data_IF_919200287604
#
_entry.id   IF_919200287604
#
_cell.length_a   1.000
_cell.length_b   1.000
_cell.length_c   1.000
_cell.angle_alpha   90.00
_cell.angle_beta   90.00
_cell.angle_gamma   90.00
#
_symmetry.space_group_name_H-M   'P 1'
#
loop_
_entity.id
_entity.type
_entity.pdbx_description
1 polymer ?
#
# COMPACT_ATOMS: atom_id res chain seq x y z
N UNK A 1 -4.84 0.58 6.96
CA UNK A 1 -4.76 0.98 8.05
C UNK A 1 -3.50 0.58 9.04
N UNK A 2 -3.09 -1.07 8.42
CA UNK A 2 -1.68 -0.74 8.62
C UNK A 2 -1.06 0.10 8.16
N UNK A 3 -1.21 0.51 6.99
CA UNK A 3 -0.58 1.16 5.97
C UNK A 3 0.55 2.61 6.98
N UNK A 4 -0.86 3.01 7.07
CA UNK A 4 -0.94 4.64 7.84
C UNK A 4 -0.14 4.24 9.07
N UNK A 5 -0.55 3.50 10.12
CA UNK A 5 0.27 3.22 11.22
C UNK A 5 1.47 2.88 11.24
N UNK A 6 2.36 2.29 10.42
CA UNK A 6 3.63 2.14 9.96
C UNK A 6 4.30 2.89 9.35
N UNK A 7 3.57 3.95 8.71
CA UNK A 7 4.09 5.07 8.23
C UNK A 7 4.19 5.79 9.19
N UNK A 8 3.47 6.10 10.46
CA UNK A 8 3.53 6.91 11.72
C UNK A 8 4.82 6.81 12.51
N UNK A 9 5.16 5.30 12.52
CA UNK A 9 6.45 5.05 13.50
C UNK A 9 7.30 4.68 12.31
N UNK A 10 7.63 5.01 11.13
CA UNK A 10 8.69 5.48 10.46
C UNK A 10 8.97 6.76 9.94
N UNK A 11 8.50 7.62 11.08
CA UNK A 11 8.28 9.25 9.91
C UNK A 11 9.51 9.86 10.49
N UNK A 12 10.59 9.69 11.09
CA UNK A 12 11.86 10.02 10.86
C UNK A 12 12.89 8.69 9.94
N UNK A 13 13.02 9.27 9.08
CA UNK A 13 13.79 8.50 8.51
C UNK A 13 15.15 8.24 8.95
N UNK A 14 15.74 6.68 9.06
CA UNK A 14 17.07 6.51 9.43
C UNK A 14 18.38 7.29 9.32
N UNK A 15 19.09 7.63 9.93
CA UNK A 15 20.16 8.06 9.98
C UNK A 15 21.49 7.23 10.09
N UNK A 16 22.45 7.61 9.55
CA UNK A 16 23.26 6.67 9.14
C UNK A 16 24.86 7.38 9.79
N UNK A 17 25.81 6.67 10.61
CA UNK A 17 27.00 6.96 10.80
C UNK A 17 28.21 5.89 10.09
N UNK A 18 28.86 6.12 9.68
CA UNK A 18 30.04 4.41 9.35
C UNK A 18 31.35 4.65 10.06
N UNK A 19 31.42 6.33 10.79
CA UNK A 19 32.63 6.27 12.05
C UNK A 19 33.17 7.73 10.92
N UNK A 20 32.87 8.36 10.34
CA UNK A 20 33.70 9.36 9.24
C UNK A 20 32.59 10.29 9.24
N UNK A 21 32.89 11.77 9.53
CA UNK A 21 31.73 12.72 9.81
C UNK A 21 31.70 13.61 8.43
N UNK A 22 33.13 13.47 7.42
CA UNK A 22 32.91 14.21 6.27
C UNK A 22 31.96 12.58 4.96
N UNK A 23 32.33 11.39 5.28
CA UNK A 23 31.26 10.48 4.58
C UNK A 23 30.14 10.38 5.16
N UNK A 24 29.57 10.77 5.85
CA UNK A 24 28.45 10.89 7.00
C UNK A 24 27.44 11.85 5.43
N UNK A 25 28.22 13.26 5.91
CA UNK A 25 27.68 14.34 5.49
C UNK A 25 27.54 13.99 3.55
N UNK A 26 28.52 13.01 3.03
CA UNK A 26 28.44 12.70 1.76
C UNK A 26 27.21 11.76 1.53
N UNK A 27 26.93 10.98 2.28
CA UNK A 27 26.14 9.98 2.04
C UNK A 27 24.79 10.70 2.38
N UNK A 28 24.42 11.79 3.35
CA UNK A 28 23.45 12.35 3.43
C UNK A 28 22.88 13.18 1.97
N UNK A 29 23.97 13.36 1.56
CA UNK A 29 23.75 14.41 0.53
C UNK A 29 23.29 13.66 -0.77
N UNK A 30 24.07 11.98 -0.69
CA UNK A 30 23.84 11.41 -2.01
C UNK A 30 22.20 10.51 -1.31
N UNK A 31 21.88 10.79 -0.20
CA UNK A 31 20.46 10.20 0.14
C UNK A 31 19.72 11.03 -0.78
N UNK A 32 19.76 12.72 -0.35
CA UNK A 32 18.90 13.52 -1.21
C UNK A 32 17.83 14.44 -0.34
N UNK A 33 17.22 15.18 -0.51
CA UNK A 33 16.30 15.94 -0.09
C UNK A 33 14.72 15.09 -0.19
N UNK A 34 14.42 14.30 -0.97
CA UNK A 34 13.24 13.47 -1.26
C UNK A 34 13.65 12.47 -0.39
N UNK A 35 14.59 11.98 0.74
CA UNK A 35 15.09 10.85 1.17
C UNK A 35 13.39 10.12 2.39
N UNK A 36 13.31 11.03 2.97
CA UNK A 36 12.35 10.88 3.94
C UNK A 36 10.49 10.32 3.16
N UNK A 37 10.34 11.33 2.15
CA UNK A 37 9.39 10.44 1.13
C UNK A 37 9.73 9.30 0.56
N UNK A 38 10.76 8.92 0.20
CA UNK A 38 11.20 7.41 -0.48
C UNK A 38 11.18 6.53 0.69
N UNK A 39 11.23 6.83 1.66
CA UNK A 39 11.29 5.90 3.37
C UNK A 39 9.76 5.53 3.26
N UNK A 40 9.49 6.53 3.23
CA UNK A 40 7.49 6.38 3.56
C UNK A 40 7.19 5.50 2.36
N UNK A 41 7.37 5.55 1.02
CA UNK A 41 6.86 5.44 -0.17
C UNK A 41 7.88 3.40 -0.12
N UNK A 42 8.48 3.48 0.10
CA UNK A 42 8.55 1.99 0.40
C UNK A 42 8.24 1.40 1.38
N UNK A 43 7.94 1.75 2.75
CA UNK A 43 6.81 1.20 3.82
C UNK A 43 5.96 0.90 3.15
N UNK A 44 5.29 1.94 2.57
CA UNK A 44 3.96 1.49 1.69
C UNK A 44 4.02 0.32 1.17
N UNK A 45 5.18 0.61 -0.26
CA UNK A 45 5.01 -0.83 -1.19
C UNK A 45 5.28 -2.22 -0.10
N UNK A 46 6.58 -2.27 0.11
CA UNK A 46 6.60 -3.25 1.35
C UNK A 46 5.39 -4.19 2.20
N UNK A 47 4.64 -3.16 2.87
CA UNK A 47 3.09 -3.38 3.34
C UNK A 47 2.29 -4.03 2.55
N UNK A 48 2.18 -3.58 1.36
CA UNK A 48 0.90 -3.86 0.24
C UNK A 48 1.59 -5.13 -0.50
N UNK A 49 2.66 -5.30 -0.84
CA UNK A 49 3.31 -6.08 -1.94
C UNK A 49 4.00 -6.97 -0.85
N UNK A 50 4.60 -7.05 0.32
CA UNK A 50 5.61 -7.87 0.85
C UNK A 50 7.00 -7.66 0.58
N UNK A 51 7.37 -6.86 -0.62
CA UNK A 51 8.19 -6.34 -0.57
C UNK A 51 8.40 -4.78 -1.44
N UNK A 52 9.24 -3.85 -0.45
CA UNK A 52 9.23 -2.53 -2.14
C UNK A 52 10.89 -2.62 -2.69
N UNK A 53 11.05 -1.81 -3.49
CA UNK A 53 12.25 -1.60 -4.27
C UNK A 53 12.95 -0.64 -4.70
N UNK A 54 14.45 -0.36 -4.28
CA UNK A 54 15.28 0.84 -4.66
C UNK A 54 15.82 0.47 -5.89
N UNK A 55 15.91 1.13 -6.75
CA UNK A 55 16.84 1.08 -7.87
C UNK A 55 17.66 2.47 -7.91
N UNK A 56 19.28 2.41 -8.10
CA UNK A 56 20.04 2.98 -7.88
C UNK A 56 20.63 2.80 -9.67
N UNK A 57 21.55 4.16 -9.85
CA UNK A 57 22.20 4.44 -11.19
C UNK A 57 23.59 5.63 -10.92
N UNK A 58 24.74 5.35 -11.53
CA UNK A 58 25.47 6.52 -11.68
C UNK A 58 24.76 7.58 -12.97
N UNK A 59 24.43 8.76 -12.87
CA UNK A 59 23.79 9.81 -13.32
C UNK A 59 24.50 10.91 -13.77
N UNK A 60 24.75 11.85 -14.13
CA UNK A 60 25.25 13.08 -14.36
C UNK A 60 25.91 13.52 -13.47
N UNK A 61 25.07 13.39 -12.18
CA UNK A 61 25.36 14.29 -10.95
C UNK A 61 26.14 13.63 -10.07
N UNK A 62 26.17 12.01 -10.40
CA UNK A 62 26.94 10.99 -9.30
C UNK A 62 25.65 10.23 -8.93
N UNK A 63 26.04 9.73 -7.84
CA UNK A 63 24.72 8.67 -7.51
C UNK A 63 23.49 8.73 -7.30
N UNK A 64 22.42 8.44 -8.31
CA UNK A 64 21.55 8.62 -7.74
C UNK A 64 20.42 7.49 -7.71
N UNK A 65 19.58 7.53 -7.16
CA UNK A 65 18.53 6.37 -6.55
C UNK A 65 16.97 6.65 -6.70
N UNK A 66 16.01 5.82 -6.77
CA UNK A 66 15.04 5.70 -6.55
C UNK A 66 14.01 4.93 -6.59
N UNK A 67 12.64 5.13 -5.28
CA UNK A 67 11.75 3.61 -4.85
C UNK A 67 10.81 3.42 -6.10
N UNK A 68 11.16 2.30 -6.93
CA UNK A 68 10.28 1.66 -8.02
C UNK A 68 8.87 0.69 -7.62
N UNK A 69 7.95 1.32 -8.14
CA UNK A 69 6.81 0.29 -7.83
C UNK A 69 6.93 -1.34 -7.78
N UNK A 70 6.61 -1.28 -6.28
CA UNK A 70 6.78 -2.86 -6.86
C UNK A 70 6.18 -3.47 -7.53
N UNK A 71 5.10 -3.72 -8.04
CA UNK A 71 4.46 -4.83 -9.38
C UNK A 71 5.60 -4.13 -10.66
N UNK A 72 5.90 -3.38 -10.68
CA UNK A 72 7.03 -3.10 -12.10
C UNK A 72 8.08 -4.14 -12.14
N UNK A 73 8.59 -4.38 -10.85
CA UNK A 73 9.94 -5.59 -10.41
C UNK A 73 9.77 -7.30 -10.52
N UNK A 74 10.24 -7.68 -11.49
CA UNK A 74 10.12 -9.04 -11.32
C UNK A 74 11.76 -9.76 -11.33
N UNK A 75 12.15 -9.79 -10.02
CA UNK A 75 13.29 -10.41 -9.32
C UNK A 75 13.86 -12.26 -10.16
N UNK A 76 14.95 -11.98 -10.20
CA UNK A 76 15.82 -13.33 -10.69
C UNK A 76 16.58 -13.44 -9.18
N UNK A 77 16.55 -14.74 -8.20
CA UNK A 77 17.22 -15.25 -7.14
C UNK A 77 18.10 -16.17 -7.90
N UNK A 78 19.13 -16.76 -7.39
CA UNK A 78 20.12 -17.71 -7.35
C UNK A 78 19.59 -18.84 -6.42
N UNK A 79 19.81 -19.94 -6.71
CA UNK A 79 18.59 -21.51 -5.85
C UNK A 79 20.17 -21.36 -4.74
N UNK A 80 20.88 -21.04 -4.30
CA UNK A 80 21.36 -20.79 -2.98
C UNK A 80 20.60 -20.72 -1.75
N UNK A 81 21.00 -21.04 -0.47
CA UNK A 81 20.76 -20.73 0.91
C UNK A 81 20.20 -18.99 0.77
N UNK A 82 21.24 -18.97 0.60
CA UNK A 82 21.58 -16.92 1.18
C UNK A 82 20.07 -16.13 -0.32
N UNK A 83 20.09 -17.03 -1.45
CA UNK A 83 19.25 -16.16 -2.38
C UNK A 83 19.33 -14.89 -3.02
N UNK A 84 20.82 -14.75 -3.65
CA UNK A 84 21.05 -13.56 -3.97
C UNK A 84 20.35 -13.06 -5.24
N UNK A 85 20.51 -11.89 -5.43
CA UNK A 85 19.28 -11.15 -6.57
C UNK A 85 20.76 -11.26 -7.78
N UNK A 86 20.39 -12.23 -8.51
CA UNK A 86 21.40 -12.25 -9.82
C UNK A 86 20.69 -11.61 -11.40
N UNK A 87 19.75 -11.32 -10.99
CA UNK A 87 18.72 -10.35 -12.05
C UNK A 87 17.59 -9.76 -11.41
N UNK A 88 17.09 -8.54 -12.10
CA UNK A 88 15.96 -8.00 -12.47
C UNK A 88 15.01 -7.62 -13.29
N UNK A 89 14.16 -7.91 -13.49
CA UNK A 89 13.52 -7.30 -14.67
C UNK A 89 12.44 -6.35 -14.26
N UNK A 90 12.69 -4.98 -14.80
CA UNK A 90 11.50 -3.58 -14.79
C UNK A 90 10.88 -3.65 -15.87
N UNK A 91 9.94 -3.65 -15.34
CA UNK A 91 8.26 -3.83 -16.56
C UNK A 91 7.51 -2.82 -16.03
N UNK A 92 7.06 -1.65 -17.39
CA UNK A 92 6.29 -1.06 -16.83
C UNK A 92 5.88 0.02 -18.43
N UNK A 93 4.70 0.36 -18.47
CA UNK A 93 4.03 1.37 -19.90
C UNK A 93 4.73 2.38 -19.79
N UNK A 94 4.64 2.49 -21.32
CA UNK A 94 5.17 3.67 -21.66
C UNK A 94 4.66 4.47 -22.89
N UNK A 95 4.32 5.98 -23.48
CA UNK A 95 3.95 6.27 -24.91
C UNK A 95 4.77 6.85 -25.67
N UNK A 96 4.80 6.09 -26.83
CA UNK A 96 5.81 6.69 -27.77
C UNK A 96 5.52 8.35 -28.15
N UNK A 97 6.39 9.00 -27.77
CA UNK A 97 5.70 10.70 -28.13
C UNK A 97 5.92 11.07 -29.17
N UNK A 98 6.56 10.75 -30.31
CA UNK A 98 6.31 10.56 -31.60
C UNK A 98 5.00 10.22 -32.49
N UNK A 99 4.66 8.90 -32.01
CA UNK A 99 2.90 8.22 -32.52
C UNK A 99 2.44 8.18 -31.86
N UNK A 100 2.49 8.74 -30.34
CA UNK A 100 1.30 8.01 -29.12
C UNK A 100 0.66 6.94 -28.79
N UNK A 101 1.21 6.01 -29.53
CA UNK A 101 1.24 4.74 -29.33
C UNK A 101 1.70 4.23 -27.88
N UNK A 102 1.13 3.04 -27.23
CA UNK A 102 1.37 2.35 -25.99
C UNK A 102 1.93 1.31 -26.27
N UNK A 103 2.98 1.70 -25.38
CA UNK A 103 3.90 0.21 -25.46
C UNK A 103 4.35 -0.35 -23.83
N UNK A 104 4.79 -1.47 -23.64
CA UNK A 104 5.33 -2.19 -22.63
C UNK A 104 7.07 -1.89 -22.73
N UNK A 105 7.44 -1.27 -21.84
CA UNK A 105 9.25 -1.79 -21.91
C UNK A 105 9.16 -2.60 -20.45
N UNK A 106 10.93 -3.41 -20.93
CA UNK A 106 11.21 -4.28 -20.61
C UNK A 106 12.79 -4.07 -20.38
N UNK A 107 12.91 -3.54 -19.10
CA UNK A 107 14.66 -3.82 -18.22
C UNK A 107 14.85 -5.11 -17.84
N UNK A 108 16.36 -5.27 -18.52
CA UNK A 108 16.37 -6.85 -17.95
C UNK A 108 18.10 -6.16 -17.25
N UNK A 109 17.95 -6.52 -16.40
CA UNK A 109 19.35 -5.88 -14.94
C UNK A 109 20.05 -6.76 -14.57
N UNK A 110 20.93 -6.94 -14.53
CA UNK A 110 22.11 -8.28 -14.36
C UNK A 110 23.04 -7.17 -13.29
N UNK A 111 23.96 -8.25 -13.15
CA UNK A 111 25.98 -7.50 -12.37
C UNK A 111 26.65 -6.39 -12.83
N UNK A 112 26.15 -6.50 -14.65
CA UNK A 112 27.40 -5.72 -15.51
C UNK A 112 26.56 -5.28 -16.38
N UNK A 113 25.37 -5.19 -16.71
CA UNK A 113 24.36 -4.78 -17.85
C UNK A 113 23.07 -4.76 -17.67
N UNK A 114 22.58 -3.97 -18.27
CA UNK A 114 20.99 -3.46 -18.50
C UNK A 114 20.73 -3.89 -20.05
N UNK A 115 19.86 -5.06 -20.37
CA UNK A 115 19.17 -4.99 -21.80
C UNK A 115 17.64 -4.29 -21.94
N UNK A 116 17.65 -3.05 -23.13
CA UNK A 116 16.20 -2.58 -22.90
C UNK A 116 15.26 -2.77 -23.96
N UNK A 117 14.19 -3.36 -24.07
CA UNK A 117 13.25 -4.04 -24.87
C UNK A 117 11.93 -3.49 -24.60
N UNK A 118 11.31 -3.81 -25.77
CA UNK A 118 9.77 -2.87 -25.71
C UNK A 118 8.80 -3.79 -26.59
N UNK A 119 7.49 -3.49 -26.45
CA UNK A 119 6.24 -4.30 -27.47
C UNK A 119 5.52 -2.94 -27.08
N UNK A 120 4.25 -3.20 -28.38
CA UNK A 120 3.53 -2.40 -28.44
C UNK A 120 2.67 -3.41 -27.69
N UNK A 121 1.37 -2.19 -27.06
CA UNK A 121 0.38 -2.89 -26.14
C UNK A 121 -0.36 -3.23 -26.85
N UNK A 122 -1.04 -5.09 -25.92
CA UNK A 122 -1.76 -5.83 -26.54
C UNK A 122 -1.17 -6.77 -27.50
N UNK A 123 0.65 -6.35 -28.20
CA UNK A 123 0.56 -7.77 -28.46
C UNK A 123 1.45 -8.95 -27.84
N UNK A 124 2.02 -10.08 -28.32
CA UNK A 124 2.55 -11.11 -28.12
C UNK A 124 4.06 -10.74 -27.63
N UNK A 125 4.21 -11.69 -27.30
CA UNK A 125 5.81 -11.33 -26.15
C UNK A 125 6.67 -12.06 -27.49
N UNK A 126 6.25 -13.18 -28.70
CA UNK A 126 7.44 -12.79 -29.54
C UNK A 126 7.58 -11.74 -30.49
N UNK A 127 7.02 -11.38 -30.30
CA UNK A 127 6.64 -9.58 -31.10
C UNK A 127 7.94 -8.31 -30.11
N UNK A 128 8.65 -8.71 -29.35
CA UNK A 128 9.70 -8.54 -28.33
C UNK A 128 10.76 -7.44 -29.38
N UNK A 129 11.03 -6.76 -29.42
CA UNK A 129 12.04 -5.61 -30.00
C UNK A 129 13.12 -5.20 -29.38
N UNK A 130 14.29 -4.79 -29.42
CA UNK A 130 15.22 -4.13 -28.52
C UNK A 130 14.65 -2.58 -28.49
N UNK A 131 14.80 -1.62 -27.43
CA UNK A 131 14.54 -0.39 -27.44
C UNK A 131 15.60 0.26 -26.91
N UNK A 132 16.23 1.15 -28.07
CA UNK A 132 17.29 2.18 -27.59
C UNK A 132 16.85 3.12 -27.14
N UNK A 133 17.05 3.40 -25.66
CA UNK A 133 16.75 4.28 -24.83
C UNK A 133 18.03 4.71 -23.74
N UNK A 134 19.10 3.86 -23.95
CA UNK A 134 20.40 4.73 -22.96
C UNK A 134 20.97 4.92 -24.23
N UNK A 135 21.79 6.42 -23.97
CA UNK A 135 22.86 6.61 -24.44
C UNK A 135 24.18 6.30 -24.39
N UNK A 136 24.96 5.74 -25.40
CA UNK A 136 26.43 5.32 -25.45
C UNK A 136 27.07 6.43 -24.78
N UNK A 137 28.04 6.34 -23.79
CA UNK A 137 29.11 7.82 -23.59
C UNK A 137 29.95 8.01 -24.28
N UNK A 138 30.38 6.51 -25.34
CA UNK A 138 31.56 7.04 -26.29
C UNK A 138 31.00 7.65 -28.00
N UNK A 139 29.94 7.06 -28.18
CA UNK A 139 29.50 8.09 -29.55
C UNK A 139 28.09 8.61 -29.10
N UNK A 140 27.93 8.77 -28.66
CA UNK A 140 26.46 9.70 -28.17
C UNK A 140 25.04 9.03 -28.81
N UNK A 141 25.35 7.57 -29.47
CA UNK A 141 24.58 7.15 -29.75
C UNK A 141 23.15 6.11 -29.39
N UNK A 142 22.16 5.78 -29.57
CA UNK A 142 21.17 5.58 -28.88
C UNK A 142 21.29 3.93 -28.79
N UNK A 143 21.19 3.21 -28.05
CA UNK A 143 21.45 1.91 -27.35
C UNK A 143 20.59 1.57 -26.67
N UNK A 144 20.10 -0.22 -27.06
CA UNK A 144 19.22 -1.16 -26.14
C UNK A 144 20.15 -1.53 -24.58
N UNK A 145 21.59 -1.34 -25.13
CA UNK A 145 22.35 -1.98 -23.84
C UNK A 145 22.95 -0.51 -23.08
N UNK A 146 23.23 -1.30 -21.59
CA UNK A 146 23.68 -0.31 -20.21
C UNK A 146 24.59 -1.26 -19.72
N UNK A 147 26.01 -0.73 -19.67
CA UNK A 147 26.95 -1.38 -19.44
C UNK A 147 27.25 -0.71 -17.89
N UNK A 148 27.32 -1.55 -17.10
CA UNK A 148 27.90 -0.61 -15.26
C UNK A 148 28.52 -1.51 -14.88
N UNK A 149 29.28 -1.03 -14.13
CA UNK A 149 30.42 -1.20 -12.75
C UNK A 149 30.17 -1.65 -11.42
N UNK A 150 28.52 -2.02 -11.30
CA UNK A 150 28.29 -1.85 -9.82
C UNK A 150 28.51 -3.28 -9.19
N UNK A 151 28.87 -4.44 -10.14
CA UNK A 151 29.08 -5.87 -10.09
C UNK A 151 27.92 -6.62 -8.98
N UNK A 152 26.93 -6.30 -9.27
CA UNK A 152 25.72 -6.63 -8.14
C UNK A 152 24.31 -5.72 -9.23
N UNK A 153 23.57 -6.63 -9.30
CA UNK A 153 22.07 -5.96 -9.79
C UNK A 153 21.62 -4.75 -8.84
N UNK A 154 21.69 -3.22 -9.86
CA UNK A 154 21.62 -2.41 -9.18
C UNK A 154 19.95 -2.12 -8.38
N UNK A 155 19.51 -3.40 -8.01
CA UNK A 155 18.27 -3.23 -6.92
C UNK A 155 18.28 -3.70 -5.99
N UNK A 156 17.74 -2.92 -4.58
CA UNK A 156 17.59 -3.40 -3.25
C UNK A 156 16.30 -3.81 -2.84
N UNK A 157 16.21 -4.91 -2.85
CA UNK A 157 14.78 -4.95 -1.71
C UNK A 157 15.04 -4.70 -0.33
N UNK A 158 13.53 -4.40 0.03
CA UNK A 158 13.08 -3.82 1.62
C UNK A 158 11.79 -5.11 1.70
N UNK A 159 12.06 -5.83 2.60
CA UNK A 159 10.95 -6.68 2.79
C UNK A 159 9.94 -5.92 4.29
N UNK A 160 8.63 -6.61 3.72
CA UNK A 160 8.15 -6.29 5.08
C UNK A 160 8.04 -7.25 6.11
N UNK A 161 8.61 -8.31 6.32
CA UNK A 161 8.85 -9.25 7.15
C UNK A 161 10.09 -10.19 6.98
N UNK A 162 10.18 -10.81 7.34
CA UNK A 162 11.03 -12.24 7.81
C UNK A 162 10.51 -13.12 6.75
N UNK A 163 9.18 -13.45 7.03
CA UNK A 163 8.36 -14.58 5.74
C UNK A 163 7.59 -13.82 4.68
N UNK A 164 8.34 -12.92 4.25
CA UNK A 164 7.81 -12.36 2.86
C UNK A 164 6.78 -12.33 2.55
N UNK A 165 5.61 -11.73 3.70
CA UNK A 165 4.32 -11.63 3.26
C UNK A 165 3.67 -10.32 3.13
N UNK A 166 2.58 -9.58 2.57
CA UNK A 166 2.17 -9.05 2.98
C UNK A 166 0.90 -8.61 3.66
N UNK A 167 0.61 -7.20 4.34
CA UNK A 167 -0.08 -6.81 5.54
C UNK A 167 -1.93 -7.25 5.27
N UNK A 168 -1.95 -7.41 4.13
CA UNK A 168 -3.59 -7.95 3.97
C UNK A 168 -3.71 -9.08 3.61
N UNK A 169 -2.81 -9.61 3.74
CA UNK A 169 -3.58 -11.03 3.43
C UNK A 169 -4.10 -11.81 4.65
N UNK A 170 -3.85 -11.18 5.94
CA UNK A 170 -4.88 -11.88 6.73
C UNK A 170 -6.00 -11.59 7.13
N UNK A 171 -6.15 -10.13 6.32
CA UNK A 171 -7.37 -8.97 6.99
C UNK A 171 -8.15 -8.84 5.73
N UNK A 172 -7.67 -9.09 4.96
CA UNK A 172 -8.50 -8.80 3.91
C UNK A 172 -10.23 -9.71 3.20
N UNK A 173 -10.00 -11.07 3.80
CA UNK A 173 -11.74 -11.58 3.78
C UNK A 173 -12.25 -11.32 5.40
N UNK A 174 -11.68 -10.38 6.03
CA UNK A 174 -12.69 -9.47 7.22
C UNK A 174 -13.12 -8.12 6.57
N UNK A 175 -12.02 -7.40 5.71
CA UNK A 175 -12.50 -6.07 4.58
C UNK A 175 -13.52 -6.57 3.89
N UNK A 176 -13.49 -7.96 3.02
CA UNK A 176 -14.65 -8.30 2.05
C UNK A 176 -15.93 -8.43 2.65
N UNK A 177 -15.85 -8.87 3.99
CA UNK A 177 -17.12 -9.22 4.58
C UNK A 177 -17.86 -8.05 5.30
N UNK A 178 -16.82 -6.94 5.70
CA UNK A 178 -17.34 -5.80 6.13
C UNK A 178 -17.91 -5.25 5.30
N UNK A 179 -17.50 -5.12 4.09
CA UNK A 179 -17.87 -4.26 2.58
C UNK A 179 -19.13 -4.71 2.30
N UNK A 180 -19.15 -5.77 2.45
CA UNK A 180 -20.48 -6.82 1.93
C UNK A 180 -21.70 -6.45 2.77
N UNK A 181 -21.45 -6.53 4.43
CA UNK A 181 -22.73 -6.44 5.15
C UNK A 181 -22.67 -4.97 5.15
N UNK A 182 -21.87 -3.87 5.01
CA UNK A 182 -22.26 -2.55 5.14
C UNK A 182 -23.00 -2.30 3.69
N UNK A 183 -22.76 -2.78 2.23
CA UNK A 183 -23.06 -2.52 1.48
C UNK A 183 -24.50 -3.23 1.37
N UNK A 184 -24.84 -4.14 1.93
CA UNK A 184 -26.32 -5.05 1.75
C UNK A 184 -26.90 -4.23 2.71
N UNK A 185 -26.73 -3.31 3.82
CA UNK A 185 -27.26 -2.77 4.93
C UNK A 185 -27.78 -1.48 4.15
N UNK A 186 -27.07 -0.68 3.54
CA UNK A 186 -27.02 0.36 2.49
C UNK A 186 -28.33 -0.01 1.18
N UNK A 187 -28.45 -1.09 0.68
CA UNK A 187 -29.08 -1.45 -0.23
C UNK A 187 -30.71 -1.53 -0.04
N UNK A 188 -30.56 -2.63 1.32
CA UNK A 188 -31.64 -2.76 2.09
C UNK A 188 -32.58 -1.14 3.11
N UNK A 189 -31.83 -0.79 3.01
CA UNK A 189 -32.10 0.77 3.17
C UNK A 189 -32.61 1.74 2.52
N UNK A 190 -32.17 1.55 1.07
CA UNK A 190 -32.85 2.23 -0.17
C UNK A 190 -33.91 1.21 -0.32
N UNK A 191 -34.05 0.07 -0.52
CA UNK A 191 -35.23 -0.96 -0.81
C UNK A 191 -36.60 -0.54 0.12
N UNK A 192 -36.00 -0.46 1.58
CA UNK A 192 -37.55 0.26 2.56
C UNK A 192 -37.97 1.80 2.15
N UNK A 193 -37.47 2.21 1.23
CA UNK A 193 -37.65 3.84 0.26
C UNK A 193 -39.10 3.28 -0.65
N UNK A 194 -39.23 2.11 -0.69
CA UNK A 194 -39.68 1.65 -1.57
C UNK A 194 -40.96 0.55 -0.50
N UNK A 195 -42.06 1.53 -0.72
CA UNK A 195 -43.29 0.87 0.06
C UNK A 195 -44.02 -0.38 -0.95
N UNK A 196 -43.93 -1.35 -0.72
CA UNK A 196 -44.67 -2.62 -1.28
C UNK A 196 -46.05 -2.86 -0.78
N UNK A 197 -46.96 -2.20 -1.71
CA UNK A 197 -48.59 -2.72 -1.47
C UNK A 197 -48.39 -4.20 -1.65
N UNK A 198 -49.67 -4.64 -1.04
CA UNK A 198 -50.07 -6.45 -1.59
C UNK A 198 -51.14 -5.86 -1.32
N UNK A 199 -51.44 -6.50 -2.84
CA UNK A 199 -53.33 -6.03 -3.39
C UNK A 199 -53.87 -7.72 -2.98
N UNK A 200 -54.71 -7.95 -2.42
CA UNK A 200 -55.80 -9.02 -2.30
C UNK A 200 -57.15 -8.65 -2.45
N UNK A 201 -57.73 -9.64 -3.53
CA UNK A 201 -59.41 -9.35 -4.25
C UNK A 201 -59.18 -8.02 -4.70
N UNK A 202 -58.27 -7.51 -5.59
CA UNK A 202 -58.62 -6.10 -5.79
C UNK A 202 -59.27 -6.00 -7.26
N UNK A 203 -60.19 -6.34 -7.47
CA UNK A 203 -61.42 -6.61 -8.68
C UNK A 203 -61.04 -5.28 -9.80
N UNK A 204 -60.23 -4.71 -10.05
CA UNK A 204 -60.89 -3.29 -10.40
C UNK A 204 -58.93 -2.92 -11.31
N UNK A 205 -59.28 -1.94 -11.67
CA UNK A 205 -58.44 -0.78 -12.79
C UNK A 205 -56.22 -1.77 -12.95
N UNK A 206 -55.62 -1.16 -14.37
CA UNK A 206 -54.61 -1.54 -14.19
C UNK A 206 -53.58 -1.18 -12.97
N UNK A 207 -53.08 -1.79 -12.83
CA UNK A 207 -51.64 -1.79 -11.48
C UNK A 207 -51.27 -0.42 -11.94
N UNK A 208 -50.53 0.38 -13.12
CA UNK A 208 -50.19 1.16 -13.68
C UNK A 208 -51.02 2.72 -13.05
N UNK A 209 -52.94 2.45 -13.24
CA UNK A 209 -53.70 3.28 -12.53
C UNK A 209 -53.87 3.08 -10.99
N UNK A 210 -53.57 2.47 -10.53
CA UNK A 210 -53.16 2.19 -8.88
C UNK A 210 -52.27 3.07 -8.81
N UNK A 211 -51.25 2.81 -9.46
CA UNK A 211 -49.71 3.01 -9.01
C UNK A 211 -50.20 5.45 -9.21
N UNK A 212 -50.49 5.15 -10.60
CA UNK A 212 -50.46 6.55 -10.64
C UNK A 212 -51.51 7.13 -9.62
N UNK A 213 -52.70 6.88 -9.08
CA UNK A 213 -53.88 6.96 -8.28
C UNK A 213 -53.45 7.48 -6.96
N UNK A 214 -52.44 6.35 -6.64
CA UNK A 214 -51.95 6.20 -5.05
C UNK A 214 -50.78 7.45 -4.83
N UNK A 215 -50.06 8.10 -5.79
CA UNK A 215 -49.00 9.04 -5.78
C UNK A 215 -49.71 10.68 -6.50
N UNK A 216 -50.88 10.46 -7.02
CA UNK A 216 -51.51 11.89 -7.15
C UNK A 216 -52.35 12.36 -5.80
N UNK A 217 -53.04 10.94 -5.35
CA UNK A 217 -53.92 11.09 -4.43
C UNK A 217 -53.68 10.96 -2.78
N UNK A 218 -52.83 10.05 -2.69
CA UNK A 218 -52.28 9.63 -1.64
C UNK A 218 -53.50 8.69 -0.84
N UNK A 219 -54.69 8.34 -1.57
CA UNK A 219 -55.28 7.32 -1.62
C UNK A 219 -55.98 6.36 -1.93
N UNK A 220 -56.74 5.68 -2.05
CA UNK A 220 -56.94 4.25 -2.91
C UNK A 220 -58.74 4.09 -2.33
N UNK A 221 -59.18 3.96 -3.31
CA UNK A 221 -60.99 3.77 -3.33
C UNK A 221 -61.20 2.40 -3.40
N UNK A 222 -61.26 1.52 -2.57
CA UNK A 222 -62.09 0.20 -2.38
C UNK A 222 -63.14 0.08 -2.53
N UNK A 223 -63.95 -0.32 -3.50
CA UNK A 223 -64.84 -0.42 -4.05
C UNK A 223 -66.09 -1.64 -3.04
N UNK A 224 -67.25 -1.33 -2.06
CA UNK A 224 -67.59 -1.90 -0.43
C UNK A 224 -68.28 -3.23 -0.99
N UNK A 225 -67.93 -4.12 -2.15
CA UNK A 225 -68.72 -4.88 -2.15
C UNK A 225 -67.70 -6.28 -2.69
N UNK A 226 -66.38 -6.01 -2.41
CA UNK A 226 -65.50 -7.25 -2.63
C UNK A 226 -65.04 -7.10 -1.16
N UNK A 227 -64.16 -8.21 -0.98
CA UNK A 227 -63.54 -8.43 -0.02
C UNK A 227 -61.81 -8.23 0.16
N UNK A 228 -61.51 -6.99 -0.74
CA UNK A 228 -60.73 -6.37 -1.14
C UNK A 228 -59.86 -5.63 -0.22
N UNK A 229 -58.80 -6.24 0.00
CA UNK A 229 -58.04 -5.17 0.95
C UNK A 229 -56.60 -4.82 0.24
N UNK A 230 -55.99 -3.65 1.05
CA UNK A 230 -54.76 -2.90 0.52
C UNK A 230 -53.69 -2.96 1.89
N UNK A 231 -52.43 -3.78 1.91
CA UNK A 231 -51.89 -3.61 3.05
C UNK A 231 -50.39 -3.85 2.55
N UNK A 232 -49.25 -3.06 3.45
CA UNK A 232 -48.05 -2.52 3.06
C UNK A 232 -47.38 -3.87 3.87
N UNK A 233 -46.43 -4.01 3.21
CA UNK A 233 -45.07 -5.40 3.95
C UNK A 233 -43.97 -4.77 4.33
N UNK A 234 -44.10 -4.16 5.27
CA UNK A 234 -42.66 -3.85 6.03
C UNK A 234 -41.61 -4.80 6.23
N UNK A 235 -40.62 -4.82 5.52
CA UNK A 235 -39.46 -5.52 6.06
C UNK A 235 -38.92 -5.36 6.80
N UNK A 236 -38.75 -5.90 7.90
CA UNK A 236 -37.71 -5.62 9.40
C UNK A 236 -36.03 -5.72 8.89
N UNK A 237 -35.30 -4.77 9.07
CA UNK A 237 -33.96 -5.08 8.83
C UNK A 237 -33.35 -5.40 10.15
N UNK A 238 -32.82 -6.03 10.63
CA UNK A 238 -32.33 -6.84 11.26
C UNK A 238 -30.90 -6.12 11.84
N UNK A 239 -30.91 -4.60 12.27
CA UNK A 239 -30.62 -3.79 12.76
C UNK A 239 -29.16 -3.90 13.88
N UNK A 240 -29.66 -4.48 14.72
CA UNK A 240 -28.63 -5.17 15.72
C UNK A 240 -27.94 -5.83 15.37
N UNK A 241 -28.67 -6.76 14.86
CA UNK A 241 -27.39 -8.32 14.13
C UNK A 241 -26.77 -7.87 13.31
N UNK A 242 -27.16 -6.48 12.65
CA UNK A 242 -25.90 -6.21 11.50
C UNK A 242 -25.32 -5.38 12.03
N UNK A 243 -25.30 -4.72 13.15
CA UNK A 243 -24.63 -3.55 13.79
C UNK A 243 -23.21 -4.41 14.49
N UNK A 244 -23.83 -5.59 15.53
CA UNK A 244 -23.02 -6.90 15.94
C UNK A 244 -21.52 -7.68 14.96
N UNK A 245 -22.27 -7.47 14.16
CA UNK A 245 -21.21 -8.24 13.29
C UNK A 245 -20.04 -7.53 12.37
N UNK A 246 -21.00 -5.38 11.95
CA UNK A 246 -19.73 -5.15 11.61
C UNK A 246 -18.90 -4.86 12.61
N UNK A 247 -19.11 -4.18 13.68
CA UNK A 247 -18.30 -4.45 14.94
C UNK A 247 -17.34 -5.48 15.88
N UNK A 248 -17.87 -6.75 15.81
CA UNK A 248 -16.93 -7.89 15.35
C UNK A 248 -16.34 -7.60 14.06
N UNK A 249 -16.73 -7.69 13.08
CA UNK A 249 -15.84 -8.16 12.37
C UNK A 249 -14.43 -6.56 11.92
N UNK A 250 -14.91 -5.20 12.52
CA UNK A 250 -14.38 -4.18 12.72
C UNK A 250 -13.06 -4.52 13.75
N UNK A 251 -13.62 -4.95 14.69
CA UNK A 251 -12.41 -5.42 16.00
C UNK A 251 -11.49 -6.61 15.24
N UNK A 252 -12.11 -7.61 14.74
CA UNK A 252 -11.21 -8.88 14.52
C UNK A 252 -10.52 -8.02 13.15
N UNK A 253 -10.39 -7.03 12.56
CA UNK A 253 -9.56 -6.61 11.30
C UNK A 253 -8.48 -5.79 12.14
N UNK A 254 -8.63 -5.15 13.26
CA UNK A 254 -7.27 -4.33 14.30
C UNK A 254 -6.61 -5.49 14.64
N UNK A 255 -7.38 -6.34 15.18
CA UNK A 255 -6.39 -7.51 16.19
C UNK A 255 -5.75 -8.08 14.57
N UNK A 256 -6.04 -8.59 14.42
CA UNK A 256 -5.68 -9.84 13.04
C UNK A 256 -4.73 -8.68 12.51
N UNK A 257 -5.24 -7.68 11.88
CA UNK A 257 -4.00 -6.76 11.51
C UNK A 257 -2.78 -6.28 12.45
N UNK A 258 -2.85 -6.72 13.28
CA UNK A 258 -2.01 -6.16 14.49
C UNK A 258 -2.43 -4.64 14.11
N UNK A 259 -3.08 -3.61 14.53
CA UNK A 259 -3.48 -2.41 14.14
C UNK A 259 -3.68 -2.21 15.42
N UNK A 260 -3.76 -0.73 15.55
CA UNK A 260 -4.65 0.02 16.74
C UNK A 260 -6.37 0.76 16.00
N UNK A 261 -6.82 0.55 16.87
CA UNK A 261 -8.15 1.19 17.10
C UNK A 261 -8.23 2.32 17.47
N UNK A 262 -8.34 3.19 16.64
CA UNK A 262 -8.32 5.11 17.28
C UNK A 262 -9.78 5.34 17.66
N UNK A 263 -10.74 4.47 18.28
CA UNK A 263 -12.30 5.04 19.00
C UNK A 263 -12.25 5.87 20.02
N UNK A 264 -12.66 7.03 19.81
CA UNK A 264 -12.61 7.43 21.41
C UNK A 264 -12.93 6.98 22.90
N UNK A 265 -13.42 5.60 22.43
CA UNK A 265 -13.72 5.16 23.62
C UNK A 265 -12.35 4.34 24.16
N UNK A 266 -11.38 4.27 23.62
CA UNK A 266 -10.48 3.13 23.76
C UNK A 266 -9.00 4.47 24.28
N UNK A 267 -9.60 5.97 24.52
CA UNK A 267 -8.51 6.72 24.88
C UNK A 267 -8.87 7.26 25.89
N UNK A 268 -9.81 6.68 26.73
CA UNK A 268 -10.19 8.06 28.10
C UNK A 268 -9.48 8.64 28.83
N UNK A 269 -9.03 8.66 30.11
CA UNK A 269 -8.18 9.05 30.96
C UNK A 269 -7.40 7.87 31.27
N UNK A 270 -6.70 7.10 30.14
CA UNK A 270 -5.99 5.85 30.32
C UNK A 270 -4.40 6.87 30.59
N UNK A 271 -3.82 5.86 31.18
CA UNK A 271 -2.25 6.19 31.73
C UNK A 271 -1.28 5.65 30.32
N UNK A 272 -0.13 6.64 30.20
CA UNK A 272 0.82 6.66 28.90
C UNK A 272 1.22 4.58 29.13
N UNK A 273 1.45 4.08 30.09
CA UNK A 273 2.00 2.79 30.23
C UNK A 273 0.58 1.79 29.59
N UNK A 274 -0.57 2.47 29.75
CA UNK A 274 -1.87 1.23 29.22
C UNK A 274 -1.64 1.77 27.43
N UNK A 275 -1.29 3.19 27.33
CA UNK A 275 -1.00 3.43 25.59
C UNK A 275 0.00 2.88 25.12
N UNK A 276 1.04 2.53 25.86
CA UNK A 276 2.11 1.96 25.41
C UNK A 276 1.73 0.06 25.23
N UNK A 277 0.82 -0.52 26.49
CA UNK A 277 0.51 -1.86 25.56
C UNK A 277 -0.76 -2.05 24.65
N UNK A 278 -1.37 -1.07 24.53
CA UNK A 278 -2.36 -0.79 22.86
C UNK A 278 -1.97 -0.50 21.76
N UNK A 279 -0.26 -0.11 21.90
CA UNK A 279 0.44 0.21 20.79
C UNK A 279 1.27 -1.40 20.88
N UNK A 280 1.89 -2.26 21.83
CA UNK A 280 2.74 -3.28 21.73
C UNK A 280 2.26 -4.04 20.12
N UNK A 281 1.27 -4.76 19.89
CA UNK A 281 0.99 -5.47 19.03
C UNK A 281 1.92 -4.78 17.52
N UNK A 282 1.14 -2.86 17.35
CA UNK A 282 1.95 -2.33 16.17
C UNK A 282 3.46 -2.24 16.50
N UNK A 283 4.32 -2.36 17.14
CA UNK A 283 5.51 -2.05 17.76
C UNK A 283 5.83 -3.33 17.74
N UNK A 284 5.55 -4.22 17.61
CA UNK A 284 6.32 -5.50 17.65
C UNK A 284 6.01 -6.00 15.74
N UNK A 285 5.29 -5.34 15.09
CA UNK A 285 5.05 -5.40 13.46
C UNK A 285 6.21 -4.75 12.99
N UNK A 286 6.48 -3.26 13.12
CA UNK A 286 7.04 -2.63 12.88
C UNK A 286 8.65 -2.82 13.28
N UNK A 287 8.63 -3.67 14.58
CA UNK A 287 10.14 -4.37 14.78
C UNK A 287 10.69 -5.01 13.97
N UNK A 288 9.68 -5.94 13.21
CA UNK A 288 10.01 -6.74 12.47
C UNK A 288 10.55 -6.01 10.84
N UNK A 289 9.53 -5.52 10.41
CA UNK A 289 9.97 -4.73 9.64
C UNK A 289 11.20 -3.41 8.92
N UNK A 290 11.43 -3.04 10.53
CA UNK A 290 12.62 -2.65 10.86
C UNK A 290 14.23 -3.41 10.38
N UNK A 291 14.01 -4.53 11.04
CA UNK A 291 15.08 -5.52 10.98
C UNK A 291 15.43 -6.00 9.47
N UNK A 292 14.13 -6.25 8.71
CA UNK A 292 14.36 -6.14 7.29
C UNK A 292 15.05 -4.73 6.62
N UNK A 293 14.69 -3.43 6.76
CA UNK A 293 14.61 -2.39 6.00
C UNK A 293 16.39 -1.85 6.72
N UNK A 294 16.72 -2.36 8.03
CA UNK A 294 18.42 -1.96 8.44
C UNK A 294 18.90 -3.38 6.78
N UNK A 295 18.53 -4.13 6.68
CA UNK A 295 19.28 -4.69 5.48
C UNK A 295 19.56 -4.08 4.38
N UNK A 296 17.90 -3.29 3.93
CA UNK A 296 18.18 -2.74 2.74
C UNK A 296 18.69 -1.58 2.78
N UNK A 297 19.03 -0.66 3.98
CA UNK A 297 19.47 0.61 3.95
C UNK A 297 20.90 0.29 3.83
N UNK A 298 21.67 -0.72 4.66
CA UNK A 298 23.15 -1.50 4.78
C UNK A 298 23.38 -1.45 3.49
N UNK A 299 22.46 -2.25 2.74
CA UNK A 299 23.04 -2.25 1.33
C UNK A 299 23.04 -0.67 0.41
N UNK A 300 22.22 -0.24 0.09
CA UNK A 300 22.03 0.93 -0.68
C UNK A 300 23.04 1.61 0.06
N UNK A 301 23.20 2.05 1.46
CA UNK A 301 24.41 2.97 2.21
C UNK A 301 26.03 2.55 1.28
N UNK A 302 26.23 1.34 1.52
CA UNK A 302 26.94 0.66 0.80
C UNK A 302 27.72 1.01 -0.69
N UNK A 303 26.17 0.96 -1.02
CA UNK A 303 26.42 1.19 -3.14
C UNK A 303 26.35 2.39 -3.06
N UNK A 304 26.20 3.62 -1.83
CA UNK A 304 26.62 5.02 -2.22
C UNK A 304 28.33 5.15 -1.51
N UNK A 305 28.92 4.52 -1.14
CA UNK A 305 30.05 4.74 -0.10
C UNK A 305 30.94 4.17 -1.20
N UNK A 306 30.82 2.83 -2.12
CA UNK A 306 31.01 2.16 -3.55
C UNK A 306 30.97 3.39 -4.46
N UNK A 307 30.27 3.91 -4.61
CA UNK A 307 30.39 4.98 -5.84
C UNK A 307 31.34 6.31 -5.65
N UNK A 308 31.20 7.03 -4.39
CA UNK A 308 32.18 8.19 -3.96
C UNK A 308 33.27 7.46 -3.89
N UNK A 309 33.96 6.09 -3.66
CA UNK A 309 35.21 5.97 -3.59
C UNK A 309 35.86 5.91 -1.75
N UNK A 310 34.50 5.54 -1.24
CA UNK A 310 35.02 5.60 0.48
C UNK A 310 34.62 4.00 1.07
N UNK A 311 36.00 3.92 1.79
CA UNK A 311 35.40 2.47 2.46
C UNK A 311 34.87 2.43 3.27
N UNK A 312 33.77 2.22 3.24
CA UNK A 312 32.85 1.72 4.65
C UNK A 312 32.86 0.53 5.54
N UNK A 313 33.17 0.92 6.66
CA UNK A 313 33.26 -0.22 7.44
C UNK A 313 31.49 -0.95 7.96
N UNK A 314 32.02 -0.42 9.67
CA UNK A 314 30.23 -0.97 10.10
C UNK A 314 29.49 0.36 10.36
N UNK A 315 27.93 0.43 9.73
CA UNK A 315 27.45 1.07 9.65
C UNK A 315 26.17 0.97 10.66
N UNK A 316 26.63 1.93 11.44
CA UNK A 316 25.63 2.32 12.57
C UNK A 316 24.08 3.08 11.66
N UNK A 317 22.99 2.52 12.57
CA UNK A 317 21.73 3.39 12.34
C UNK A 317 20.88 3.69 13.44
N UNK A 318 20.79 4.65 13.42
CA UNK A 318 19.76 5.02 14.16
C UNK A 318 17.98 5.21 14.01
N UNK A 319 17.36 4.79 14.46
CA UNK A 319 16.14 4.62 14.10
C UNK A 319 15.42 5.41 15.21
N UNK A 320 14.56 6.18 14.74
CA UNK A 320 13.80 6.39 16.28
C UNK A 320 12.37 6.51 15.41
N UNK A 321 11.63 6.29 16.96
CA UNK A 321 9.81 5.69 16.98
C UNK A 321 9.19 6.76 17.17
N UNK A 322 8.43 7.56 16.79
CA UNK A 322 7.13 8.32 17.48
C UNK A 322 6.44 7.60 18.42
N UNK A 323 6.20 7.44 19.59
CA UNK A 323 5.31 7.33 20.50
C UNK A 323 4.28 8.31 20.46
N UNK A 324 3.34 7.90 21.29
CA UNK A 324 2.31 8.80 21.15
C UNK A 324 2.62 9.12 22.97
N UNK A 325 2.83 10.52 23.11
CA UNK A 325 3.09 10.47 24.41
C UNK A 325 2.03 11.56 25.42
N UNK A 326 1.70 11.09 26.67
CA UNK A 326 0.49 11.83 27.38
C UNK A 326 1.18 13.12 27.67
N UNK A 327 1.01 14.29 27.45
CA UNK A 327 1.63 15.51 27.21
C UNK A 327 1.80 15.50 28.91
N UNK A 328 0.40 15.51 29.54
CA UNK A 328 0.44 15.55 30.94
C UNK A 328 1.18 14.99 31.89
N UNK A 329 1.12 13.81 31.46
CA UNK A 329 2.61 13.10 32.25
C UNK A 329 3.65 13.67 32.18
N UNK A 330 4.60 14.14 30.46
CA UNK A 330 5.78 14.85 30.57
C UNK A 330 5.49 16.25 31.62
N UNK A 331 4.53 17.00 31.64
CA UNK A 331 4.18 17.99 32.57
C UNK A 331 4.14 17.66 33.96
N UNK A 332 3.87 16.69 34.50
CA UNK A 332 3.95 16.67 35.83
C UNK A 332 5.60 16.01 36.37
N UNK A 333 6.45 15.56 35.08
CA UNK A 333 7.76 15.39 35.73
C UNK A 333 8.27 16.25 35.52
N UNK A 334 8.07 17.70 35.03
CA UNK A 334 9.32 18.56 34.82
C UNK A 334 8.90 19.52 35.95
N UNK A 335 7.45 19.15 36.64
CA UNK A 335 7.17 20.08 37.70
C UNK A 335 7.78 19.43 39.19
N UNK A 336 8.20 18.41 38.97
CA UNK A 336 9.06 17.53 39.94
C UNK A 336 10.61 17.62 40.48
#
# INVERSE_FOLDING_TARGET
>A
LGDVYKRQAFTAPPLFDVGNTAANKHITKALGDEYAKNCMELCVNAANTSIGWVHYWQGDSGFEWAVVPSEQVIPVFDRSLKRRLIGAMRVYPDIDDATGDNYTVYEYWTDTECQAFRRRAGETLDLLTYYEMFADPATSDMTADYRHDFGEVPFIPFYNNNIHTDDLRNIKPLIDVYDKVYSGFINDLDDIQELIFVLSGYGGQDLNEFLSDLKKYKAIKIESDEDGSVSTLNIEIPIEARNSVLEATRKAIFEQGQGFDPQPENFGNQSGEALKFMYSLLEMKTGLMETEFKLGFARLVRAICKSLGIQCGTIIQTWTRTCIKNDTEQLSLIHI
#
